data_IF_475752721825
#
_entry.id   IF_475752721825
#
_cell.length_a   1.000
_cell.length_b   1.000
_cell.length_c   1.000
_cell.angle_alpha   90.00
_cell.angle_beta   90.00
_cell.angle_gamma   90.00
#
_symmetry.space_group_name_H-M   'P 1'
#
loop_
_entity.id
_entity.type
_entity.pdbx_description
1 polymer ?
#
# COMPACT_ATOMS: atom_id res chain seq x y z
N UNK A 1 1.30 33.16 19.25
CA UNK A 1 2.48 33.09 19.97
C UNK A 1 3.95 32.48 19.48
N UNK A 2 5.42 33.09 19.79
CA UNK A 2 6.36 32.36 19.51
C UNK A 2 6.61 30.63 19.84
N UNK A 3 6.95 30.19 19.32
CA UNK A 3 6.99 28.72 19.71
C UNK A 3 8.12 28.30 21.25
N UNK A 4 7.29 27.89 22.34
CA UNK A 4 8.53 27.65 23.34
C UNK A 4 9.15 25.66 23.18
N UNK A 5 9.63 25.35 22.22
CA UNK A 5 10.23 24.28 21.68
C UNK A 5 10.10 24.21 20.21
N UNK A 6 11.64 24.70 19.50
CA UNK A 6 11.72 24.24 18.14
C UNK A 6 11.77 23.16 17.56
N UNK A 7 12.55 22.20 18.51
CA UNK A 7 12.44 20.69 18.56
C UNK A 7 10.92 19.95 18.25
N UNK A 8 10.12 20.70 18.50
CA UNK A 8 8.32 20.20 18.61
C UNK A 8 7.59 21.04 17.69
N UNK A 9 7.52 22.19 17.72
CA UNK A 9 6.64 23.43 16.99
C UNK A 9 7.90 24.02 16.49
N UNK A 10 7.76 24.61 15.29
CA UNK A 10 8.53 25.07 14.49
C UNK A 10 7.52 26.13 13.92
N UNK A 11 8.02 27.79 13.60
CA UNK A 11 7.07 28.45 12.72
C UNK A 11 7.22 28.30 11.10
N UNK A 12 6.20 28.90 10.53
CA UNK A 12 6.11 28.21 9.58
C UNK A 12 7.11 29.01 9.06
N UNK A 13 8.06 30.02 9.21
CA UNK A 13 9.23 30.41 8.35
C UNK A 13 10.05 29.71 8.76
N UNK A 14 10.43 28.91 9.50
CA UNK A 14 11.47 27.30 9.55
C UNK A 14 10.73 26.07 9.74
N UNK A 15 10.08 25.39 9.12
CA UNK A 15 9.76 24.44 8.71
C UNK A 15 10.56 22.96 9.13
N UNK A 16 9.79 22.02 10.05
CA UNK A 16 10.82 20.72 9.95
C UNK A 16 11.20 20.28 8.46
N UNK A 17 9.97 20.56 7.24
CA UNK A 17 10.24 20.32 6.03
C UNK A 17 9.20 20.89 4.82
N UNK A 18 9.72 21.28 4.11
CA UNK A 18 8.83 22.72 2.96
C UNK A 18 7.80 21.53 2.64
N UNK A 19 7.61 20.42 2.61
CA UNK A 19 5.77 19.24 2.62
C UNK A 19 5.54 19.18 3.68
N UNK A 20 4.42 19.31 3.29
CA UNK A 20 3.55 18.32 4.70
C UNK A 20 3.77 17.15 5.08
N UNK A 21 4.54 16.15 3.94
CA UNK A 21 4.85 14.76 4.17
C UNK A 21 4.03 13.43 3.59
N UNK A 22 2.45 14.27 3.07
CA UNK A 22 1.87 13.27 2.13
C UNK A 22 1.55 13.80 1.29
N UNK A 23 1.90 12.80 0.13
CA UNK A 23 1.69 13.15 -1.59
C UNK A 23 0.42 11.84 -2.17
N UNK A 24 -0.05 12.28 -3.06
CA UNK A 24 -0.45 11.18 -4.07
C UNK A 24 0.27 10.74 -5.17
N UNK A 25 0.43 9.27 -5.20
CA UNK A 25 0.68 8.54 -6.40
C UNK A 25 -0.40 8.62 -7.42
N UNK A 26 -0.01 8.74 -8.83
CA UNK A 26 -0.94 8.18 -9.81
C UNK A 26 -0.01 7.15 -10.65
N UNK A 27 -0.77 7.04 -11.64
CA UNK A 27 -0.07 6.29 -12.88
C UNK A 27 -1.41 4.82 -13.37
N UNK A 28 -0.29 3.33 -14.04
CA UNK A 28 -1.36 2.69 -14.24
C UNK A 28 -2.03 1.33 -13.06
N UNK A 29 -1.25 1.49 -12.32
CA UNK A 29 -1.87 0.70 -11.03
C UNK A 29 -2.94 1.53 -10.11
N UNK A 30 -3.80 2.73 -10.93
CA UNK A 30 -4.36 3.41 -10.02
C UNK A 30 -4.01 4.93 -9.45
N UNK A 31 -4.74 5.11 -8.19
CA UNK A 31 -4.40 6.62 -7.17
C UNK A 31 -4.51 5.92 -5.81
N UNK A 32 -3.23 6.38 -4.97
CA UNK A 32 -3.06 5.76 -3.85
C UNK A 32 -2.37 6.96 -2.95
N UNK A 33 -1.97 7.03 -1.92
CA UNK A 33 -0.89 7.87 -1.08
C UNK A 33 0.29 7.54 -0.20
N UNK A 34 1.33 8.31 0.01
CA UNK A 34 2.58 7.81 0.59
C UNK A 34 2.63 8.64 1.49
N UNK A 35 3.40 8.34 2.40
CA UNK A 35 3.62 9.36 3.52
C UNK A 35 4.85 9.41 3.63
N UNK A 36 5.90 10.28 3.15
CA UNK A 36 7.32 10.61 3.06
C UNK A 36 8.10 11.31 4.03
N UNK A 37 7.40 11.75 5.00
CA UNK A 37 7.93 12.67 6.05
C UNK A 37 9.33 11.91 7.18
N UNK A 38 9.12 10.50 6.84
CA UNK A 38 10.21 9.88 7.56
C UNK A 38 11.23 8.79 6.08
N UNK A 39 10.63 8.87 5.31
CA UNK A 39 11.66 8.19 4.38
C UNK A 39 12.66 8.50 3.72
N UNK A 40 14.26 7.85 4.10
CA UNK A 40 15.32 8.69 4.09
C UNK A 40 15.13 9.31 1.98
N UNK A 41 15.65 10.36 1.68
CA UNK A 41 15.90 10.94 0.54
C UNK A 41 16.32 9.64 -0.76
N UNK A 42 16.81 8.93 -0.65
CA UNK A 42 17.68 7.85 -1.58
C UNK A 42 16.77 6.70 -1.74
N UNK A 43 15.71 6.70 -1.00
CA UNK A 43 14.49 5.81 -0.75
C UNK A 43 12.91 6.48 -1.55
N UNK A 44 13.07 7.57 -1.49
CA UNK A 44 11.78 8.22 -2.50
C UNK A 44 11.53 7.55 -3.76
N UNK A 45 12.22 6.78 -4.28
CA UNK A 45 12.13 6.11 -6.14
C UNK A 45 13.04 5.06 -5.58
N UNK A 46 11.63 4.16 -5.40
CA UNK A 46 11.94 2.34 -5.50
C UNK A 46 11.34 1.78 -6.81
N UNK A 47 12.03 0.91 -7.45
CA UNK A 47 12.02 0.27 -9.05
C UNK A 47 12.66 -1.05 -8.34
N UNK A 48 11.70 -2.00 -8.66
CA UNK A 48 11.98 -3.18 -8.27
C UNK A 48 10.67 -4.42 -8.81
N UNK A 49 11.31 -5.71 -8.61
CA UNK A 49 10.53 -6.78 -8.92
C UNK A 49 9.46 -7.17 -8.28
N UNK A 50 7.85 -7.23 -8.57
CA UNK A 50 6.79 -7.02 -7.36
C UNK A 50 6.66 -8.95 -6.71
N UNK A 51 6.87 -8.70 -5.62
CA UNK A 51 6.01 -9.77 -5.15
C UNK A 51 4.69 -9.85 -4.53
N UNK A 52 3.96 -10.50 -4.63
CA UNK A 52 2.29 -10.66 -4.62
C UNK A 52 1.94 -11.46 -3.24
N UNK A 53 1.30 -10.68 -2.84
CA UNK A 53 0.94 -11.70 -1.49
C UNK A 53 -0.85 -11.33 -1.39
N UNK A 54 -1.18 -12.13 -1.15
CA UNK A 54 -3.15 -12.09 -0.65
C UNK A 54 -3.28 -11.79 0.72
N UNK A 55 -2.11 -11.98 1.79
CA UNK A 55 -2.18 -11.40 3.02
C UNK A 55 -1.31 -11.39 3.36
N UNK A 56 -1.31 -10.26 5.28
CA UNK A 56 -0.12 -10.09 5.72
C UNK A 56 0.95 -11.25 6.63
N UNK A 57 -0.45 -12.35 6.92
CA UNK A 57 0.74 -13.61 6.80
C UNK A 57 1.75 -14.40 6.01
N UNK A 58 1.19 -14.21 4.82
CA UNK A 58 1.60 -15.27 3.58
C UNK A 58 2.75 -13.84 3.39
N UNK A 59 3.44 -12.53 3.50
CA UNK A 59 4.24 -12.08 3.56
C UNK A 59 4.70 -12.21 4.64
N UNK A 60 4.38 -12.52 5.64
CA UNK A 60 5.65 -12.82 6.83
C UNK A 60 6.23 -13.74 6.91
N UNK A 61 5.24 -15.17 6.27
CA UNK A 61 6.07 -16.61 6.15
C UNK A 61 7.40 -16.43 5.28
N UNK A 62 6.90 -15.68 3.77
CA UNK A 62 8.29 -15.41 3.02
C UNK A 62 9.37 -14.82 3.35
N UNK A 63 8.85 -13.35 4.32
CA UNK A 63 9.91 -12.99 5.01
C UNK A 63 10.87 -13.94 6.23
N UNK A 64 10.29 -14.94 6.98
CA UNK A 64 10.85 -15.82 7.61
C UNK A 64 11.62 -16.69 7.12
N UNK A 65 10.80 -17.00 6.24
CA UNK A 65 11.79 -18.21 5.26
C UNK A 65 12.87 -17.51 3.89
N UNK A 66 13.28 -16.42 3.99
CA UNK A 66 14.39 -15.68 3.63
C UNK A 66 14.24 -15.28 2.17
N UNK A 67 12.91 -15.32 1.89
CA UNK A 67 12.36 -15.37 0.23
C UNK A 67 13.04 -13.93 -0.33
N UNK A 68 12.55 -13.12 0.59
CA UNK A 68 12.64 -11.54 0.57
C UNK A 68 13.73 -11.01 0.58
N UNK A 69 15.19 -11.20 0.70
CA UNK A 69 16.58 -10.83 0.85
C UNK A 69 16.84 -10.35 -0.38
N UNK A 70 16.43 -9.41 -1.38
CA UNK A 70 16.32 -8.60 -2.22
C UNK A 70 15.56 -7.56 -2.81
N UNK A 71 16.09 -6.52 -3.72
CA UNK A 71 15.49 -5.38 -4.08
C UNK A 71 13.53 -5.65 -4.24
N UNK A 72 12.50 -5.72 -3.99
CA UNK A 72 11.04 -5.90 -3.97
C UNK A 72 10.31 -4.93 -3.69
N UNK A 73 9.24 -4.98 -4.53
CA UNK A 73 7.97 -4.35 -3.91
C UNK A 73 7.09 -5.33 -3.41
N UNK A 74 6.91 -5.25 -2.43
CA UNK A 74 5.85 -6.04 -1.27
C UNK A 74 4.33 -5.60 -2.30
N UNK A 75 3.55 -6.40 -2.71
CA UNK A 75 2.50 -5.98 -3.25
C UNK A 75 1.24 -6.85 -2.19
N UNK A 76 0.80 -6.38 -1.68
CA UNK A 76 -0.72 -6.96 -0.61
C UNK A 76 -1.57 -6.42 -1.26
N UNK A 77 -2.84 -7.26 -1.49
CA UNK A 77 -3.90 -7.05 -2.28
C UNK A 77 -4.90 -7.75 -1.46
N UNK A 78 -6.13 -7.37 -1.62
CA UNK A 78 -7.49 -7.62 -0.76
C UNK A 78 -7.57 -7.44 0.34
N UNK A 79 -6.78 -6.23 0.86
CA UNK A 79 -7.09 -5.49 2.21
C UNK A 79 -7.81 -4.15 1.86
N UNK A 80 -8.11 -3.90 0.64
CA UNK A 80 -9.11 -2.58 0.65
C UNK A 80 -10.92 -2.48 1.59
N UNK A 81 -11.50 -1.16 1.56
CA UNK A 81 -13.00 -1.38 1.93
C UNK A 81 -13.73 -2.52 2.10
N UNK A 82 -13.90 -2.90 0.53
CA UNK A 82 -14.87 -4.27 -0.14
C UNK A 82 -14.30 -5.26 0.23
N UNK A 83 -13.25 -5.77 0.46
CA UNK A 83 -12.33 -7.23 0.23
C UNK A 83 -12.56 -7.13 2.10
N UNK A 84 -12.04 -6.74 2.86
CA UNK A 84 -12.18 -6.91 4.36
C UNK A 84 -12.27 -5.86 4.90
N UNK A 85 -12.53 -4.99 4.93
CA UNK A 85 -12.91 -3.67 5.62
C UNK A 85 -11.80 -2.74 6.03
N UNK A 86 -10.62 -2.80 5.28
CA UNK A 86 -9.34 -1.87 5.25
C UNK A 86 -9.14 -1.95 6.74
N UNK A 87 -8.62 -2.98 7.50
CA UNK A 87 -8.27 -3.27 8.64
C UNK A 87 -6.59 -2.35 8.15
N UNK A 88 -5.96 -2.00 9.48
CA UNK A 88 -4.62 -2.03 9.60
C UNK A 88 -3.49 -3.08 9.54
N UNK A 89 -2.62 -2.97 8.63
CA UNK A 89 -1.61 -3.98 8.81
C UNK A 89 -0.42 -3.33 9.24
N UNK A 90 -0.34 -3.14 11.14
CA UNK A 90 0.73 -2.73 11.41
C UNK A 90 1.91 -4.05 11.72
N UNK A 91 1.30 -5.10 11.07
CA UNK A 91 2.54 -6.07 10.76
C UNK A 91 3.69 -5.86 9.53
N UNK A 92 3.35 -5.39 8.61
CA UNK A 92 4.06 -5.14 7.63
C UNK A 92 5.19 -4.35 8.18
N UNK A 93 5.58 -3.17 9.09
CA UNK A 93 6.82 -2.52 8.50
C UNK A 93 7.30 -3.17 9.34
N UNK A 94 7.70 -3.88 10.47
CA UNK A 94 8.75 -4.64 10.81
C UNK A 94 9.81 -5.52 10.00
N UNK A 95 9.12 -6.42 9.33
CA UNK A 95 10.27 -7.01 8.36
C UNK A 95 10.46 -6.17 6.88
N UNK A 96 10.00 -5.08 6.30
CA UNK A 96 10.16 -4.34 5.64
C UNK A 96 11.27 -3.31 5.97
N UNK A 97 11.28 -2.67 7.24
CA UNK A 97 12.23 -2.03 7.65
C UNK A 97 13.58 -2.96 7.83
N UNK A 98 13.52 -4.12 8.31
CA UNK A 98 14.67 -4.97 8.41
C UNK A 98 15.29 -5.01 7.22
N UNK A 99 14.48 -5.32 6.04
CA UNK A 99 15.39 -5.71 4.54
C UNK A 99 15.85 -4.51 4.09
N UNK A 100 15.23 -3.10 4.67
CA UNK A 100 15.52 -1.99 4.21
C UNK A 100 16.84 -1.74 4.97
N UNK A 101 16.73 -1.88 6.07
CA UNK A 101 18.32 -2.09 6.68
C UNK A 101 19.48 -2.55 6.55
N UNK A 102 19.37 -3.95 5.83
CA UNK A 102 19.99 -4.54 4.91
C UNK A 102 20.51 -4.02 3.76
N UNK A 103 19.57 -3.24 3.37
CA UNK A 103 20.66 -2.45 2.04
C UNK A 103 19.61 -2.50 0.70
N UNK A 104 18.61 -3.30 0.70
CA UNK A 104 17.71 -3.56 0.03
C UNK A 104 16.91 -2.45 -0.15
N UNK A 105 16.53 -2.37 -1.73
CA UNK A 105 15.51 -1.25 -2.43
C UNK A 105 14.25 -2.03 -2.11
N UNK A 106 13.68 -1.58 -0.77
CA UNK A 106 12.01 -2.24 -0.41
C UNK A 106 10.79 -0.85 -0.80
N UNK A 107 10.00 -1.76 -1.22
CA UNK A 107 8.44 -0.67 -1.37
C UNK A 107 7.09 -2.04 -0.62
N UNK A 108 6.35 -0.82 -0.10
CA UNK A 108 5.17 -1.74 0.06
C UNK A 108 3.98 -1.28 -1.19
N UNK A 109 3.10 -1.65 -1.79
CA UNK A 109 1.96 -1.08 -2.58
C UNK A 109 0.80 -1.78 -2.07
N UNK A 110 -0.24 -1.24 -1.66
CA UNK A 110 -1.62 -2.23 -1.02
C UNK A 110 -3.16 -1.09 -1.43
N UNK A 111 -3.71 -2.20 -1.36
CA UNK A 111 -5.06 -1.27 -1.44
C UNK A 111 -5.96 -1.20 -0.31
N UNK A 112 -5.20 -1.83 0.80
CA UNK A 112 -5.29 -1.50 2.41
C UNK A 112 -4.83 -0.40 3.74
N UNK A 113 -4.30 -0.48 4.60
CA UNK A 113 -3.58 0.51 4.93
C UNK A 113 -2.81 -0.17 6.06
N UNK A 114 -2.07 0.92 6.56
CA UNK A 114 -0.86 1.28 7.84
C UNK A 114 -1.48 2.27 8.79
N UNK A 115 -0.90 1.62 10.03
CA UNK A 115 -1.47 2.17 11.47
C UNK A 115 -0.86 3.84 11.40
N UNK A 116 -1.37 4.66 10.60
CA UNK A 116 -1.47 5.56 10.16
C UNK A 116 0.28 6.55 10.79
N UNK A 117 0.81 5.71 11.30
CA UNK A 117 2.51 6.23 11.22
C UNK A 117 3.34 6.60 10.19
N UNK A 118 4.21 7.63 10.39
CA UNK A 118 5.44 7.57 9.15
C UNK A 118 6.25 6.24 9.40
N UNK A 119 6.55 5.11 8.78
CA UNK A 119 7.30 4.42 8.51
C UNK A 119 8.78 5.15 7.74
N UNK A 120 9.77 4.35 7.86
CA UNK A 120 11.09 4.72 7.29
C UNK A 120 10.75 3.95 5.62
N UNK A 121 10.19 3.43 5.18
CA UNK A 121 9.82 2.55 4.06
C UNK A 121 8.33 2.99 2.95
N UNK A 122 9.24 3.45 2.07
CA UNK A 122 8.20 4.05 0.95
C UNK A 122 6.51 2.60 0.90
N UNK A 123 5.22 3.23 1.22
CA UNK A 123 4.71 2.80 1.01
C UNK A 123 3.34 3.34 0.41
N UNK A 124 2.69 3.20 -0.87
CA UNK A 124 2.05 2.97 -1.10
C UNK A 124 0.68 2.72 -0.90
N UNK A 125 -0.34 2.96 -0.03
CA UNK A 125 -1.59 2.57 0.50
C UNK A 125 -2.82 3.10 0.04
N UNK A 126 -4.03 2.61 0.34
CA UNK A 126 -5.13 3.34 -0.08
C UNK A 126 -5.43 3.06 -1.74
N UNK A 127 -4.72 1.85 -2.27
CA UNK A 127 -4.58 2.17 -3.68
C UNK A 127 -6.25 2.02 -3.97
N UNK A 128 -6.13 2.75 -5.16
CA UNK A 128 -7.72 3.01 -5.30
C UNK A 128 -7.98 2.74 -7.19
N UNK A 129 -8.79 2.19 -7.65
CA UNK A 129 -9.62 0.97 -7.39
C UNK A 129 -9.02 0.10 -6.38
N UNK A 130 -9.22 -0.69 -5.60
CA UNK A 130 -8.80 -2.03 -4.66
C UNK A 130 -9.21 -3.26 -5.48
N UNK A 131 -8.19 -4.47 -5.59
CA UNK A 131 -8.24 -5.20 -6.21
C UNK A 131 -9.66 -5.89 -6.19
N UNK A 132 -10.23 -5.97 -5.15
CA UNK A 132 -11.57 -6.51 -4.58
C UNK A 132 -12.70 -6.20 -5.71
N UNK A 133 -12.71 -4.72 -6.18
CA UNK A 133 -13.77 -3.94 -7.09
C UNK A 133 -13.22 -3.92 -8.70
N UNK A 134 -12.06 -4.84 -9.00
CA UNK A 134 -11.62 -5.07 -10.42
C UNK A 134 -10.51 -4.05 -10.89
N UNK A 135 -9.99 -3.10 -9.48
CA UNK A 135 -8.31 -2.31 -9.28
C UNK A 135 -7.93 -2.76 -10.52
N UNK A 136 -6.63 -1.94 -10.66
CA UNK A 136 -5.41 -2.63 -11.65
C UNK A 136 -4.71 -3.30 -10.65
N UNK A 137 -4.40 -3.18 -9.42
CA UNK A 137 -3.66 -4.36 -8.37
C UNK A 137 -3.83 -5.58 -8.71
N UNK A 138 -4.92 -5.91 -9.28
CA UNK A 138 -5.53 -7.03 -9.41
C UNK A 138 -4.85 -7.88 -10.41
N UNK A 139 -4.13 -7.53 -11.48
CA UNK A 139 -3.73 -7.70 -12.48
C UNK A 139 -1.48 -7.55 -12.51
N UNK A 140 -1.32 -7.49 -11.04
CA UNK A 140 -0.22 -7.78 -10.62
C UNK A 140 0.68 -8.91 -10.76
N UNK A 141 1.79 -9.38 -11.17
CA UNK A 141 2.01 -10.83 -10.90
C UNK A 141 3.25 -10.58 -10.27
N UNK A 142 3.84 -11.91 -9.47
CA UNK A 142 4.86 -11.79 -9.23
C UNK A 142 6.18 -11.28 -10.12
N UNK A 143 7.02 -11.51 -10.08
CA UNK A 143 8.46 -10.70 -10.99
C UNK A 143 7.91 -9.05 -11.89
N UNK A 144 6.77 -9.13 -11.41
CA UNK A 144 6.30 -7.49 -12.65
C UNK A 144 7.27 -6.47 -11.97
N UNK A 145 8.67 -5.61 -12.70
CA UNK A 145 8.88 -3.99 -12.00
C UNK A 145 7.75 -3.81 -12.07
N UNK A 146 7.92 -2.80 -10.53
CA UNK A 146 7.07 -1.23 -10.15
C UNK A 146 8.16 -0.72 -9.81
N UNK A 147 7.88 0.62 -10.33
CA UNK A 147 8.00 1.81 -9.68
C UNK A 147 7.25 2.37 -8.73
N UNK A 148 7.82 2.72 -7.81
CA UNK A 148 7.08 3.93 -6.97
C UNK A 148 7.93 4.66 -7.23
N UNK A 149 7.63 5.75 -7.57
CA UNK A 149 8.56 7.38 -7.40
C UNK A 149 7.61 8.98 -6.74
N UNK A 150 7.89 8.66 -5.26
CA UNK A 150 7.59 9.98 -4.47
C UNK A 150 7.41 11.13 -5.41
N UNK A 151 9.01 11.24 -5.58
CA UNK A 151 9.46 12.70 -6.16
C UNK A 151 8.41 13.18 -7.31
N UNK A 152 8.17 12.50 -8.63
CA UNK A 152 7.12 12.46 -9.64
C UNK A 152 5.84 12.11 -9.13
N UNK A 153 5.37 11.63 -8.05
CA UNK A 153 3.95 10.93 -7.65
C UNK A 153 3.22 10.18 -8.62
N UNK A 154 4.29 9.27 -8.57
CA UNK A 154 4.13 8.32 -10.02
C UNK A 154 4.09 6.85 -9.50
N UNK A 155 3.04 5.65 -9.10
CA UNK A 155 2.77 4.27 -9.03
C UNK A 155 2.63 3.76 -10.44
N UNK A 156 3.54 3.00 -11.09
CA UNK A 156 4.07 2.22 -12.26
C UNK A 156 3.85 1.10 -12.12
N UNK A 157 3.02 0.11 -12.74
CA UNK A 157 4.15 -1.07 -13.38
C UNK A 157 4.61 -1.05 -14.87
N UNK A 158 6.01 -1.34 -14.48
CA UNK A 158 6.65 -1.43 -16.16
C UNK A 158 6.23 -2.34 -16.86
N UNK A 159 5.41 -3.14 -17.46
CA UNK A 159 4.90 -3.63 -18.61
C UNK A 159 4.08 -3.39 -19.44
N UNK A 160 4.36 -3.58 -21.00
CA UNK A 160 4.23 -3.03 -22.21
C UNK A 160 2.27 -3.00 -21.99
N UNK A 161 2.18 -2.21 -22.69
CA UNK A 161 0.38 -1.95 -22.80
C UNK A 161 -0.10 -2.82 -23.11
N UNK A 162 -0.03 -3.82 -24.15
CA UNK A 162 -0.33 -4.50 -25.16
C UNK A 162 -0.71 -5.73 -24.33
N UNK A 163 0.87 -6.02 -23.31
CA UNK A 163 0.75 -7.38 -22.51
C UNK A 163 -0.40 -6.93 -21.07
N UNK A 164 -0.11 -5.64 -20.49
CA UNK A 164 -0.97 -5.23 -19.69
C UNK A 164 -2.48 -5.37 -20.09
N UNK A 165 -2.72 -5.08 -21.03
CA UNK A 165 -4.51 -5.34 -21.44
C UNK A 165 -4.87 -6.56 -21.61
N UNK A 166 -4.01 -7.49 -22.12
CA UNK A 166 -4.22 -9.07 -22.10
C UNK A 166 -4.49 -9.73 -20.83
N UNK A 167 -3.95 -9.20 -19.81
CA UNK A 167 -3.91 -9.87 -18.27
C UNK A 167 -5.52 -9.72 -17.68
N UNK A 168 -5.74 -10.47 -17.52
CA UNK A 168 -7.00 -10.84 -16.45
C UNK A 168 -7.16 -10.60 -15.29
N UNK A 169 -8.19 -10.27 -14.60
CA UNK A 169 -8.05 -9.44 -13.15
C UNK A 169 -7.72 -11.04 -12.27
N UNK A 170 -7.01 -10.91 -11.48
CA UNK A 170 -7.09 -12.16 -10.35
C UNK A 170 -8.69 -11.77 -9.35
N UNK A 171 -9.00 -12.92 -9.38
CA UNK A 171 -10.27 -13.04 -8.64
C UNK A 171 -9.27 -13.33 -6.73
N UNK A 172 -10.55 -12.74 -6.03
CA UNK A 172 -10.03 -12.88 -4.85
C UNK A 172 -10.40 -14.46 -4.35
N UNK A 173 -9.30 -15.16 -3.74
CA UNK A 173 -9.66 -16.63 -3.39
C UNK A 173 -10.73 -16.59 -2.70
N UNK A 174 -11.56 -17.80 -3.15
CA UNK A 174 -12.92 -18.20 -2.18
C UNK A 174 -12.51 -18.14 -0.98
N UNK A 175 -11.44 -19.42 -0.54
CA UNK A 175 -11.46 -19.64 0.86
C UNK A 175 -11.32 -17.82 1.55
N UNK A 176 -10.77 -17.08 0.89
CA UNK A 176 -10.31 -15.89 1.26
C UNK A 176 -11.36 -15.03 1.75
N UNK A 177 -12.38 -15.09 0.82
CA UNK A 177 -13.59 -14.63 0.64
C UNK A 177 -13.96 -14.52 1.92
N UNK A 178 -14.35 -16.18 2.45
CA UNK A 178 -15.35 -16.67 2.81
C UNK A 178 -14.69 -15.96 4.31
N UNK A 179 -13.37 -16.41 4.59
CA UNK A 179 -12.83 -16.15 5.87
C UNK A 179 -13.11 -14.67 5.94
N UNK A 180 -13.39 -13.92 4.85
CA UNK A 180 -13.37 -12.28 5.30
C UNK A 180 -14.75 -12.25 5.86
N UNK A 181 -15.66 -12.77 5.21
CA UNK A 181 -17.23 -12.48 4.86
C UNK A 181 -17.57 -12.41 6.33
N UNK A 182 -17.17 -14.19 6.96
CA UNK A 182 -18.30 -14.79 8.06
C UNK A 182 -17.42 -14.66 9.37
N UNK A 183 -17.97 -14.95 10.49
CA UNK A 183 -17.79 -15.12 11.73
C UNK A 183 -17.17 -13.49 12.34
N UNK A 184 -17.61 -13.77 13.77
CA UNK A 184 -16.93 -12.58 14.23
C UNK A 184 -18.23 -11.11 13.94
N UNK A 185 -19.45 -11.84 13.70
CA UNK A 185 -20.43 -10.63 13.67
C UNK A 185 -20.21 -10.09 11.98
N UNK A 186 -19.18 -10.24 11.34
CA UNK A 186 -18.86 -9.60 9.74
C UNK A 186 -19.99 -9.99 8.56
N UNK A 187 -20.46 -11.27 8.79
CA UNK A 187 -21.61 -11.23 8.45
C UNK A 187 -22.96 -9.95 8.84
N UNK A 188 -23.01 -9.39 9.60
CA UNK A 188 -23.64 -7.93 9.89
C UNK A 188 -23.52 -6.72 8.83
N UNK A 189 -22.45 -7.04 8.70
CA UNK A 189 -21.46 -5.54 8.06
C UNK A 189 -21.39 -5.79 6.52
N UNK A 190 -22.02 -7.50 6.02
CA UNK A 190 -22.20 -7.63 4.94
C UNK A 190 -22.50 -6.75 3.54
N UNK A 191 -23.38 -5.79 3.83
CA UNK A 191 -24.31 -4.80 3.17
C UNK A 191 -23.13 -3.53 3.28
N UNK A 192 -23.17 -3.22 4.13
CA UNK A 192 -21.59 -1.97 4.17
C UNK A 192 -20.40 -2.02 3.52
N UNK A 193 -20.03 -3.03 3.62
CA UNK A 193 -18.66 -3.58 3.06
C UNK A 193 -18.93 -4.00 1.70
N UNK A 194 -19.61 -4.24 0.99
CA UNK A 194 -19.78 -4.41 -0.54
C UNK A 194 -20.69 -2.97 -1.42
N UNK A 195 -21.01 -2.24 -0.43
CA UNK A 195 -21.40 -0.85 -0.48
C UNK A 195 -20.73 0.44 -0.19
N UNK A 196 -18.87 -0.01 0.22
CA UNK A 196 -18.03 0.52 0.44
C UNK A 196 -17.47 1.51 -0.69
N UNK A 197 -17.81 3.09 -0.87
CA UNK A 197 -16.62 4.04 -1.91
C UNK A 197 -15.61 3.09 -1.86
N UNK A 198 -14.50 3.97 -2.85
CA UNK A 198 -13.36 3.66 -2.31
C UNK A 198 -12.48 4.50 -1.77
N UNK A 199 -11.50 3.56 -1.08
CA UNK A 199 -10.68 4.84 -0.25
C UNK A 199 -10.18 6.44 0.13
N UNK A 200 -10.40 6.57 -1.69
CA UNK A 200 -10.20 8.09 -2.22
C UNK A 200 -11.22 8.89 -1.66
N UNK A 201 -12.41 7.95 -1.97
CA UNK A 201 -13.82 8.81 -1.21
C UNK A 201 -14.42 8.62 0.30
N UNK A 202 -13.43 8.36 0.66
CA UNK A 202 -13.44 8.19 2.52
C UNK A 202 -14.23 6.96 3.01
N UNK A 203 -14.13 5.39 1.97
CA UNK A 203 -14.75 4.30 2.24
C UNK A 203 -16.30 4.68 2.99
N UNK A 204 -16.55 5.68 2.51
CA UNK A 204 -18.12 5.73 2.95
C UNK A 204 -19.34 4.67 2.19
N UNK A 205 -19.85 4.46 3.32
CA UNK A 205 -20.87 3.16 3.20
C UNK A 205 -22.56 3.22 2.92
N UNK A 206 -22.85 4.61 3.16
CA UNK A 206 -23.61 5.67 3.25
C UNK A 206 -24.37 5.92 1.76
N UNK A 207 -25.39 5.59 0.82
CA UNK A 207 -26.38 6.45 -0.22
C UNK A 207 -27.56 6.37 0.54
#
# INVERSE_FOLDING_TARGET
GASKDTGIVRPVALPFSPHGGLQLLQGNLGRSVIKVSAIPDDRHIIEAPARVFDSQEALHAAFRGGELDRDVVCVVRWQGPQANGMPELHKLTPPLAVLQGKGFRVALVTDGRMSGASGKVPAAIHVSPEAAAGGPLAKVLDGDPIRLDAQAGTLQVLVSEAAWAARELAIMPPALRTANALNLGREMFSAMRRNALSAEEGACTWL
#
